data_IF_334633768080
#
_entry.id   IF_334633768080
#
_cell.length_a   1.000
_cell.length_b   1.000
_cell.length_c   1.000
_cell.angle_alpha   90.00
_cell.angle_beta   90.00
_cell.angle_gamma   90.00
#
_symmetry.space_group_name_H-M   'P 1'
#
loop_
_entity.id
_entity.type
_entity.pdbx_description
1 polymer ?
#
# COMPACT_ATOMS: atom_id res chain seq x y z
N UNK A 1 -5.33 12.98 17.76
CA UNK A 1 -5.74 11.31 17.18
C UNK A 1 -4.82 11.63 16.13
N UNK A 2 -4.10 10.35 16.02
CA UNK A 2 -2.88 10.70 14.79
C UNK A 2 -3.68 10.34 13.47
N UNK A 3 -3.35 11.33 12.38
CA UNK A 3 -4.23 11.21 11.39
C UNK A 3 -3.77 10.46 10.79
N UNK A 4 -4.77 8.87 9.88
CA UNK A 4 -3.68 8.59 8.72
C UNK A 4 -2.71 9.01 8.18
N UNK A 5 -1.71 7.82 8.18
CA UNK A 5 -0.55 8.72 7.30
C UNK A 5 0.09 7.14 6.73
N UNK A 6 0.90 7.58 5.66
CA UNK A 6 1.31 6.17 4.92
C UNK A 6 2.45 6.60 4.08
N UNK A 7 3.69 6.26 4.13
CA UNK A 7 4.99 6.78 3.46
C UNK A 7 5.50 5.67 2.47
N UNK A 8 6.15 5.64 1.34
CA UNK A 8 6.86 4.59 0.86
C UNK A 8 8.43 5.25 0.34
N UNK A 9 9.25 4.74 0.58
CA UNK A 9 10.83 5.26 0.06
C UNK A 9 11.47 3.58 -0.38
N UNK A 10 12.18 4.09 -1.43
CA UNK A 10 13.28 2.85 -2.32
C UNK A 10 14.49 3.72 -1.78
N UNK A 11 15.55 2.92 -1.22
CA UNK A 11 16.03 3.02 -0.29
C UNK A 11 16.89 1.66 -0.44
N UNK A 12 18.33 1.37 -1.99
CA UNK A 12 19.68 0.96 -2.10
C UNK A 12 18.56 -0.72 -2.08
N UNK A 13 17.46 -1.01 -3.08
CA UNK A 13 17.31 -1.77 -3.35
C UNK A 13 16.48 -2.40 -2.43
N UNK A 14 15.94 -1.91 -1.16
CA UNK A 14 15.00 -2.30 -0.61
C UNK A 14 13.71 -0.81 -0.75
N UNK A 15 12.93 -1.58 -0.20
CA UNK A 15 11.51 -0.84 -0.36
C UNK A 15 11.13 -0.78 1.64
N UNK A 16 10.56 0.91 1.36
CA UNK A 16 10.75 0.84 3.12
C UNK A 16 9.11 1.79 2.93
N UNK A 17 8.19 1.05 3.84
CA UNK A 17 6.88 1.35 3.83
C UNK A 17 6.25 1.74 5.46
N UNK A 18 6.69 3.19 5.47
CA UNK A 18 6.14 3.61 7.01
C UNK A 18 4.67 4.20 6.88
N UNK A 19 4.31 3.45 8.50
CA UNK A 19 2.77 4.13 8.22
C UNK A 19 2.70 4.15 10.19
N UNK A 20 1.74 4.64 10.31
CA UNK A 20 1.15 4.89 11.51
C UNK A 20 0.14 3.59 11.65
N UNK A 21 -0.42 3.53 13.17
CA UNK A 21 -1.42 2.52 13.38
C UNK A 21 -2.87 2.87 12.11
N UNK A 22 -2.94 3.35 12.02
CA UNK A 22 -4.62 3.50 11.36
C UNK A 22 -3.57 3.31 9.75
N UNK A 23 -2.46 4.07 9.32
CA UNK A 23 -1.83 3.51 8.11
C UNK A 23 -1.77 1.88 7.64
N UNK A 24 -1.77 1.17 8.81
CA UNK A 24 -1.33 -0.18 8.75
C UNK A 24 -2.68 -0.76 8.96
N UNK A 25 -3.44 -0.47 9.15
CA UNK A 25 -4.99 -1.14 9.08
C UNK A 25 -5.37 -0.94 8.17
N UNK A 26 -5.46 0.47 7.82
CA UNK A 26 -6.04 0.63 5.98
C UNK A 26 -5.56 -0.15 5.00
N UNK A 27 -4.13 -0.49 5.21
CA UNK A 27 -3.34 -1.30 4.06
C UNK A 27 -3.35 -2.98 4.01
N UNK A 28 -3.65 -3.49 5.78
CA UNK A 28 -4.20 -4.57 6.03
C UNK A 28 -5.70 -5.08 5.43
N UNK A 29 -6.53 -4.05 5.08
CA UNK A 29 -7.96 -4.12 4.51
C UNK A 29 -7.86 -4.15 3.25
N UNK A 30 -6.26 -3.57 2.22
CA UNK A 30 -6.43 -3.71 0.88
C UNK A 30 -5.69 -5.00 0.62
N UNK A 31 -4.75 -5.51 1.48
CA UNK A 31 -4.33 -6.64 1.30
C UNK A 31 -5.65 -7.88 1.32
N UNK A 32 -5.84 -8.18 2.64
CA UNK A 32 -6.81 -8.92 2.62
C UNK A 32 -7.52 -9.18 1.38
N UNK A 33 -8.64 -7.77 1.33
CA UNK A 33 -9.23 -7.62 0.25
C UNK A 33 -9.09 -8.08 -1.33
N UNK A 34 -7.44 -8.19 -1.57
CA UNK A 34 -6.85 -8.70 -2.70
C UNK A 34 -6.75 -9.71 -2.48
N UNK A 35 -6.79 -10.81 -1.32
CA UNK A 35 -5.98 -11.87 -1.26
C UNK A 35 -7.77 -12.74 -1.35
N UNK A 36 -8.77 -12.01 -0.75
CA UNK A 36 -10.07 -12.76 -1.03
C UNK A 36 -10.19 -12.77 -2.00
N UNK A 37 -10.15 -11.93 -3.36
CA UNK A 37 -10.83 -11.29 -4.15
C UNK A 37 -11.38 -13.17 -5.06
N UNK A 38 -12.11 -13.70 -5.94
CA UNK A 38 -12.28 -15.02 -6.33
C UNK A 38 -11.53 -15.13 -7.65
N UNK A 39 -11.74 -14.31 -8.78
CA UNK A 39 -11.46 -14.11 -9.68
C UNK A 39 -9.69 -13.11 -9.81
N UNK A 40 -9.10 -12.79 -9.04
CA UNK A 40 -7.83 -11.37 -9.25
C UNK A 40 -6.67 -12.33 -9.41
N UNK A 41 -6.31 -13.24 -10.81
CA UNK A 41 -5.28 -13.53 -11.46
C UNK A 41 -4.78 -12.15 -11.73
N UNK A 42 -3.63 -11.63 -11.51
CA UNK A 42 -3.20 -10.09 -12.19
C UNK A 42 -3.70 -8.94 -11.24
N UNK A 43 -5.07 -9.08 -10.66
CA UNK A 43 -5.35 -8.33 -9.96
C UNK A 43 -4.62 -7.47 -8.83
N UNK A 44 -4.62 -5.75 -8.73
CA UNK A 44 -3.38 -5.38 -7.84
C UNK A 44 -4.37 -4.17 -7.77
N UNK A 45 -3.73 -2.94 -6.74
CA UNK A 45 -3.79 -2.11 -6.53
C UNK A 45 -3.06 -0.70 -6.24
N UNK A 46 -2.92 -0.02 -6.58
CA UNK A 46 -1.94 1.84 -6.47
C UNK A 46 -2.69 2.28 -5.44
N UNK A 47 -1.01 2.44 -5.18
CA UNK A 47 -1.35 4.02 -4.21
C UNK A 47 -0.09 4.79 -4.71
N UNK A 48 -0.69 6.20 -4.27
CA UNK A 48 0.19 7.25 -4.36
C UNK A 48 -0.25 8.78 -3.88
N UNK A 49 1.30 9.49 -4.15
CA UNK A 49 0.84 10.40 -3.26
C UNK A 49 -0.42 11.34 -3.48
N UNK A 50 -1.41 11.05 -4.64
CA UNK A 50 -2.75 11.84 -4.73
C UNK A 50 -3.97 10.81 -4.00
N UNK A 51 -3.55 9.86 -4.06
CA UNK A 51 -4.79 8.75 -3.30
C UNK A 51 -4.46 7.78 -2.29
N UNK A 52 -3.13 8.02 -1.55
CA UNK A 52 -3.08 7.64 0.09
C UNK A 52 -1.67 8.04 0.66
N UNK A 53 -0.78 7.87 -0.23
CA UNK A 53 0.30 8.47 0.60
C UNK A 53 0.83 9.48 0.90
N UNK A 54 1.75 9.79 1.52
CA UNK A 54 2.14 11.62 1.79
C UNK A 54 3.24 11.83 0.61
N UNK A 55 3.09 12.97 0.26
CA UNK A 55 3.96 13.48 -0.71
C UNK A 55 5.11 13.18 -1.16
N UNK A 56 5.78 12.65 -2.41
CA UNK A 56 7.26 12.34 -2.47
C UNK A 56 7.49 10.84 -1.91
N UNK A 57 6.50 10.31 -1.90
CA UNK A 57 6.38 8.91 -1.70
C UNK A 57 6.65 8.07 -3.20
N UNK A 58 7.38 7.28 -3.19
CA UNK A 58 7.38 6.39 -4.52
C UNK A 58 5.98 5.38 -4.84
N UNK A 59 5.71 5.07 -5.74
CA UNK A 59 4.25 4.62 -6.07
C UNK A 59 4.25 3.25 -5.50
N UNK A 60 3.16 2.82 -4.61
CA UNK A 60 2.96 1.21 -4.31
C UNK A 60 1.84 0.86 -4.83
N UNK A 61 2.73 -0.06 -5.98
CA UNK A 61 1.80 -1.31 -6.59
C UNK A 61 1.85 -2.69 -5.54
N UNK A 62 1.12 -3.18 -5.90
CA UNK A 62 0.79 -4.75 -4.70
C UNK A 62 -0.75 -5.48 -5.54
N UNK A 63 1.00 -6.43 -6.11
CA UNK A 63 0.02 -7.40 -7.21
C UNK A 63 -0.40 -8.71 -6.64
N UNK A 64 -1.18 -9.73 -6.89
CA UNK A 64 -1.91 -11.04 -6.49
C UNK A 64 -0.79 -11.72 -7.48
N UNK A 65 0.13 -12.63 -7.38
CA UNK A 65 0.46 -13.36 -8.09
C UNK A 65 -0.63 -14.56 -8.48
N UNK A 66 -0.24 -15.62 -9.50
CA UNK A 66 -1.10 -16.42 -9.51
C UNK A 66 -1.17 -18.02 -8.52
#
# INVERSE_FOLDING_TARGET
>A
MDDFSVAVEVVAGSVILKANREGLLSLARHFTRLAEEKDAKGAHFHLDEFNSLEEGSAELIVERME
#
